data_IF_542145340339
#
_entry.id   IF_542145340339
#
_cell.length_a   1.000
_cell.length_b   1.000
_cell.length_c   1.000
_cell.angle_alpha   90.00
_cell.angle_beta   90.00
_cell.angle_gamma   90.00
#
_symmetry.space_group_name_H-M   'P 1'
#
loop_
_entity.id
_entity.type
_entity.pdbx_description
1 polymer ?
#
# COMPACT_ATOMS: atom_id res chain seq x y z
N UNK A 1 -1.69 -44.16 -48.15
CA UNK A 1 -0.39 -43.06 -47.81
C UNK A 1 -1.94 -42.22 -46.84
N UNK A 2 -1.81 -42.39 -45.58
CA UNK A 2 -1.41 -41.51 -45.00
C UNK A 2 -1.83 -40.07 -44.92
N UNK A 3 -2.78 -39.74 -44.21
CA UNK A 3 -2.99 -39.42 -42.98
C UNK A 3 -2.59 -37.76 -42.76
N UNK A 4 -3.38 -36.86 -42.76
CA UNK A 4 -3.52 -35.73 -41.72
C UNK A 4 -4.95 -35.10 -42.05
N UNK A 5 -5.28 -35.49 -40.33
CA UNK A 5 -6.43 -34.65 -40.14
C UNK A 5 -5.88 -33.34 -38.96
N UNK A 6 -6.02 -32.38 -39.74
CA UNK A 6 -5.22 -31.12 -39.43
C UNK A 6 -6.52 -30.51 -38.25
N UNK A 7 -6.33 -30.51 -37.09
CA UNK A 7 -7.59 -30.47 -36.00
C UNK A 7 -6.74 -28.96 -35.43
N UNK A 8 -7.67 -27.98 -36.60
CA UNK A 8 -7.72 -26.19 -36.20
C UNK A 8 -8.32 -26.12 -34.43
N UNK A 9 -7.11 -25.77 -34.18
CA UNK A 9 -7.37 -25.16 -32.63
C UNK A 9 -7.62 -23.73 -32.30
N UNK A 10 -9.11 -23.99 -31.75
CA UNK A 10 -9.84 -22.62 -31.45
C UNK A 10 -9.08 -21.32 -31.09
N UNK A 11 -8.42 -20.27 -31.51
CA UNK A 11 -7.82 -19.00 -31.39
C UNK A 11 -8.96 -18.46 -30.00
N UNK A 12 -8.11 -18.61 -28.58
CA UNK A 12 -8.57 -17.19 -28.26
C UNK A 12 -9.77 -17.20 -27.55
N UNK A 13 -9.87 -17.89 -26.47
CA UNK A 13 -10.74 -17.33 -25.30
C UNK A 13 -10.38 -16.16 -24.64
N UNK A 14 -10.85 -15.20 -25.28
CA UNK A 14 -10.51 -13.67 -24.35
C UNK A 14 -11.01 -13.83 -23.06
N UNK A 15 -9.79 -13.64 -22.13
CA UNK A 15 -10.03 -13.56 -20.72
C UNK A 15 -10.90 -12.55 -20.04
N UNK A 16 -12.12 -12.81 -19.40
CA UNK A 16 -12.86 -12.05 -19.15
C UNK A 16 -12.54 -10.79 -18.67
N UNK A 17 -13.10 -9.79 -19.10
CA UNK A 17 -12.69 -7.89 -18.85
C UNK A 17 -12.65 -8.07 -17.15
N UNK A 18 -11.57 -7.27 -16.69
CA UNK A 18 -11.96 -7.31 -15.18
C UNK A 18 -12.21 -5.70 -15.08
N UNK A 19 -13.27 -5.81 -14.00
CA UNK A 19 -13.31 -4.39 -13.73
C UNK A 19 -12.65 -3.49 -13.33
N UNK A 20 -12.66 -1.84 -14.22
CA UNK A 20 -11.76 -1.07 -13.86
C UNK A 20 -12.03 -0.45 -12.41
N UNK A 21 -10.79 0.01 -11.85
CA UNK A 21 -10.70 0.79 -10.34
C UNK A 21 -10.35 -0.07 -9.02
N UNK A 22 -10.43 -1.03 -9.01
CA UNK A 22 -9.89 -1.67 -7.51
C UNK A 22 -8.34 -2.41 -7.74
N UNK A 23 -7.89 -2.05 -6.84
CA UNK A 23 -6.37 -3.15 -6.85
C UNK A 23 -6.46 -4.51 -7.02
N UNK A 24 -6.09 -4.55 -7.94
CA UNK A 24 -6.08 -6.32 -8.33
C UNK A 24 -5.47 -7.30 -7.12
N UNK A 25 -5.84 -8.61 -6.55
CA UNK A 25 -5.41 -9.37 -5.14
C UNK A 25 -5.04 -10.99 -6.28
N UNK A 26 -4.17 -11.11 -5.16
CA UNK A 26 -3.36 -12.16 -5.67
C UNK A 26 -4.43 -13.42 -4.82
N UNK A 27 -4.87 -14.40 -5.70
CA UNK A 27 -5.84 -15.16 -4.84
C UNK A 27 -5.66 -16.44 -4.26
N UNK A 28 -6.11 -17.29 -3.58
CA UNK A 28 -5.57 -18.19 -2.30
C UNK A 28 -4.63 -19.07 -2.84
N UNK A 29 -5.23 -19.57 -4.15
CA UNK A 29 -3.84 -20.83 -4.64
C UNK A 29 -2.75 -19.82 -5.03
N UNK A 30 -3.00 -18.72 -5.73
CA UNK A 30 -1.80 -17.96 -5.53
C UNK A 30 -0.68 -17.50 -4.24
N UNK A 31 -1.59 -17.34 -3.64
CA UNK A 31 -0.68 -17.00 -2.28
C UNK A 31 -0.18 -18.34 -1.61
N UNK A 32 -1.09 -19.52 -1.79
CA UNK A 32 -0.49 -20.82 -1.47
C UNK A 32 0.75 -20.90 -2.19
N UNK A 33 0.61 -21.35 -3.32
CA UNK A 33 1.88 -21.35 -4.16
C UNK A 33 2.96 -19.89 -3.78
N UNK A 34 2.67 -18.98 -3.76
CA UNK A 34 3.80 -17.81 -3.10
C UNK A 34 4.76 -18.49 -1.71
N UNK A 35 3.56 -19.11 -0.56
CA UNK A 35 4.21 -19.20 0.54
C UNK A 35 4.95 -20.42 0.26
N UNK A 36 4.89 -21.75 -0.62
CA UNK A 36 5.43 -22.70 -0.70
C UNK A 36 7.20 -22.19 -1.49
N UNK A 37 6.75 -21.04 -2.40
CA UNK A 37 8.11 -20.79 -3.13
C UNK A 37 9.18 -19.79 -1.39
N UNK A 38 8.37 -19.08 -1.07
CA UNK A 38 9.69 -18.78 0.44
C UNK A 38 9.57 -19.77 1.18
N UNK A 39 9.32 -20.93 1.17
CA UNK A 39 9.76 -22.03 2.48
C UNK A 39 11.11 -22.64 1.88
N UNK A 40 11.41 -23.11 2.50
CA UNK A 40 12.82 -24.30 2.80
C UNK A 40 12.41 -25.25 2.99
N UNK A 41 13.22 -26.21 2.78
CA UNK A 41 13.51 -27.46 2.84
C UNK A 41 12.98 -28.13 4.45
N UNK A 42 13.12 -26.86 5.50
CA UNK A 42 12.96 -27.24 6.39
C UNK A 42 11.64 -26.54 6.91
N UNK A 43 10.64 -26.11 6.23
CA UNK A 43 9.52 -25.89 6.78
C UNK A 43 9.48 -24.67 7.33
N UNK A 44 10.67 -23.33 7.39
CA UNK A 44 10.43 -22.15 7.11
C UNK A 44 10.30 -21.45 6.20
N UNK A 45 9.29 -20.29 6.68
CA UNK A 45 8.96 -19.34 5.59
C UNK A 45 10.00 -18.08 5.55
N UNK A 46 10.75 -17.67 4.71
CA UNK A 46 11.74 -16.58 4.39
C UNK A 46 10.61 -15.23 3.86
N UNK A 47 11.21 -14.24 4.38
CA UNK A 47 10.82 -12.90 4.01
C UNK A 47 11.61 -12.66 2.42
N UNK A 48 10.93 -12.62 1.32
CA UNK A 48 11.53 -12.37 -0.04
C UNK A 48 12.54 -11.14 0.05
N UNK A 49 12.10 -10.01 1.49
CA UNK A 49 12.91 -9.06 0.88
C UNK A 49 14.03 -8.95 1.90
N UNK A 50 14.43 -9.66 2.60
CA UNK A 50 15.50 -9.68 3.65
C UNK A 50 15.80 -10.99 4.09
N UNK A 51 15.22 -12.46 3.97
CA UNK A 51 15.67 -13.21 4.23
C UNK A 51 15.38 -13.89 5.62
N UNK A 52 15.01 -12.92 6.58
CA UNK A 52 14.75 -12.71 7.84
C UNK A 52 13.24 -14.63 7.59
N UNK A 53 13.77 -15.18 9.03
CA UNK A 53 12.40 -16.21 9.07
C UNK A 53 11.12 -15.34 9.81
N UNK A 54 10.22 -15.36 8.80
CA UNK A 54 9.00 -15.21 9.24
C UNK A 54 7.36 -16.07 9.96
N UNK A 55 7.89 -17.42 10.16
CA UNK A 55 7.18 -18.38 10.21
C UNK A 55 6.33 -18.38 11.34
N UNK A 56 5.20 -18.24 11.90
CA UNK A 56 4.17 -18.32 12.80
C UNK A 56 3.96 -16.39 13.09
N UNK A 57 4.70 -15.64 12.44
CA UNK A 57 4.60 -14.33 12.23
C UNK A 57 3.77 -13.67 11.44
N UNK A 58 3.19 -12.29 11.39
CA UNK A 58 2.03 -12.40 10.63
C UNK A 58 3.08 -11.74 8.96
N UNK A 59 2.10 -11.88 7.94
CA UNK A 59 2.34 -12.28 6.66
C UNK A 59 1.74 -11.42 5.59
N UNK A 60 2.62 -10.43 5.40
CA UNK A 60 1.74 -9.51 3.76
C UNK A 60 2.13 -9.74 2.45
N UNK A 61 1.14 -10.31 1.38
CA UNK A 61 1.14 -10.47 0.12
C UNK A 61 1.55 -9.49 -0.18
N UNK A 62 2.64 -8.88 -1.35
CA UNK A 62 2.25 -7.28 -1.49
C UNK A 62 2.85 -7.69 -3.12
N UNK A 63 2.65 -6.52 -4.21
CA UNK A 63 3.00 -6.60 -5.75
C UNK A 63 4.37 -6.47 -5.86
N UNK A 64 5.16 -6.79 -6.55
CA UNK A 64 6.82 -6.04 -6.88
C UNK A 64 6.55 -4.73 -7.11
N UNK A 65 5.81 -4.82 -8.37
CA UNK A 65 5.75 -3.17 -8.91
C UNK A 65 4.32 -3.21 -8.59
N UNK A 66 4.24 -1.55 -7.83
CA UNK A 66 2.92 -1.30 -7.36
C UNK A 66 1.88 -1.32 -8.43
N UNK A 67 0.16 -1.42 -7.82
CA UNK A 67 -0.59 -1.75 -8.72
C UNK A 67 -0.50 -0.62 -9.68
N UNK A 68 -0.66 0.58 -8.53
CA UNK A 68 -1.08 2.32 -8.96
C UNK A 68 0.13 2.89 -10.59
N UNK A 69 1.52 2.05 -10.37
CA UNK A 69 2.42 2.27 -11.56
C UNK A 69 1.99 1.35 -12.57
N UNK A 70 1.54 0.53 -13.05
CA UNK A 70 0.74 -1.00 -13.94
C UNK A 70 -0.26 -0.50 -14.92
N UNK A 71 0.25 0.20 -15.70
CA UNK A 71 -0.75 0.54 -16.90
C UNK A 71 -1.73 -0.11 -17.37
N UNK A 72 -1.13 -1.28 -18.12
CA UNK A 72 -2.02 -2.59 -18.46
C UNK A 72 -2.04 -3.41 -17.17
N UNK A 73 -3.69 -3.32 -17.13
CA UNK A 73 -4.28 -4.13 -16.33
C UNK A 73 -4.96 -5.22 -17.03
N UNK A 74 -5.11 -5.32 -17.81
CA UNK A 74 -5.69 -6.70 -18.97
C UNK A 74 -4.36 -8.36 -18.75
N UNK A 75 -3.17 -7.93 -18.57
CA UNK A 75 -2.56 -9.11 -18.08
C UNK A 75 -2.64 -9.76 -16.64
N UNK A 76 -3.13 -10.75 -16.54
CA UNK A 76 -3.28 -11.70 -15.78
C UNK A 76 -2.46 -11.38 -14.35
N UNK A 77 -2.55 -11.45 -13.33
CA UNK A 77 -2.08 -11.55 -12.19
C UNK A 77 -1.04 -12.66 -11.68
N UNK A 78 0.65 -12.80 -12.00
CA UNK A 78 1.11 -14.12 -11.47
C UNK A 78 1.81 -13.88 -10.38
N UNK A 79 2.26 -15.00 -9.98
CA UNK A 79 2.88 -15.27 -8.93
C UNK A 79 4.26 -14.57 -9.25
N UNK A 80 4.63 -14.30 -10.08
CA UNK A 80 6.18 -13.61 -10.62
C UNK A 80 5.88 -12.51 -9.66
N UNK A 81 4.68 -12.08 -10.10
CA UNK A 81 4.76 -10.35 -9.85
C UNK A 81 4.53 -10.09 -8.34
N UNK A 82 3.83 -11.24 -7.44
CA UNK A 82 4.11 -10.33 -5.81
C UNK A 82 5.21 -11.61 -4.87
N UNK A 83 5.26 -10.93 -4.03
CA UNK A 83 6.47 -11.52 -2.72
C UNK A 83 5.33 -11.37 -1.75
N UNK A 84 6.17 -12.57 -0.75
CA UNK A 84 6.07 -12.68 0.43
C UNK A 84 6.70 -11.88 1.78
N UNK A 85 6.51 -10.67 2.20
CA UNK A 85 6.95 -9.88 3.26
C UNK A 85 6.57 -10.29 4.42
N UNK A 86 7.13 -10.13 5.68
CA UNK A 86 7.25 -9.88 6.91
C UNK A 86 6.94 -8.71 7.13
N UNK A 87 4.92 -8.40 7.58
CA UNK A 87 4.84 -6.56 8.40
C UNK A 87 5.43 -6.09 8.91
N UNK A 88 6.38 -7.05 9.96
CA UNK A 88 7.35 -6.08 10.87
C UNK A 88 8.85 -5.41 10.00
N UNK A 89 9.26 -6.32 9.41
CA UNK A 89 10.50 -6.13 8.70
C UNK A 89 10.79 -5.62 7.82
N UNK A 90 9.76 -5.54 6.18
CA UNK A 90 9.94 -5.59 5.06
C UNK A 90 8.82 -4.61 4.31
N UNK A 91 7.48 -4.76 4.74
CA UNK A 91 6.44 -4.73 4.38
C UNK A 91 5.86 -2.74 5.32
N UNK A 92 6.03 -3.30 6.48
CA UNK A 92 5.92 -1.78 7.08
C UNK A 92 6.77 -0.66 8.16
N UNK A 93 8.03 -1.37 8.08
CA UNK A 93 8.82 -0.51 8.42
C UNK A 93 9.34 0.82 7.78
N UNK A 94 9.76 1.88 8.31
CA UNK A 94 10.43 3.32 7.96
C UNK A 94 11.23 2.81 7.08
N UNK A 95 11.01 3.22 5.86
CA UNK A 95 11.91 2.73 4.26
C UNK A 95 11.55 1.53 4.34
N UNK A 96 10.68 0.46 4.55
CA UNK A 96 9.98 -0.27 4.17
C UNK A 96 9.14 -0.34 2.32
N UNK A 97 8.67 -1.40 1.78
CA UNK A 97 8.24 -1.38 0.80
C UNK A 97 6.82 -0.37 0.60
N UNK A 98 5.63 -0.57 1.70
CA UNK A 98 4.85 0.29 1.50
C UNK A 98 5.25 1.77 1.39
N UNK A 99 6.15 2.32 2.40
CA UNK A 99 6.79 3.69 2.12
C UNK A 99 7.89 4.01 0.78
N UNK A 100 8.11 3.31 0.25
CA UNK A 100 9.21 3.11 -1.05
C UNK A 100 7.89 3.78 -2.37
N UNK A 101 6.78 2.71 -2.10
CA UNK A 101 5.94 2.54 -3.12
C UNK A 101 5.10 3.86 -3.19
N UNK A 102 4.83 4.45 -2.24
CA UNK A 102 4.17 5.62 -1.66
C UNK A 102 4.87 6.93 -2.47
N UNK A 103 6.14 7.03 -2.32
CA UNK A 103 6.98 7.96 -2.64
C UNK A 103 7.23 7.96 -4.40
N UNK A 104 7.07 6.35 -4.84
CA UNK A 104 7.47 5.98 -6.49
C UNK A 104 5.71 6.89 -7.30
N UNK A 105 5.08 6.73 -6.33
CA UNK A 105 3.44 6.50 -6.75
C UNK A 105 3.08 8.26 -6.73
N UNK A 106 3.74 8.41 -5.99
CA UNK A 106 3.28 10.38 -5.71
C UNK A 106 4.49 11.18 -6.50
N UNK A 107 5.60 9.96 -7.04
CA UNK A 107 6.70 11.40 -8.17
C UNK A 107 6.32 10.65 -9.73
N UNK A 108 5.53 9.48 -9.80
CA UNK A 108 4.60 9.30 -10.99
C UNK A 108 3.50 10.17 -11.26
N UNK A 109 2.95 10.31 -10.17
CA UNK A 109 1.91 11.17 -10.40
C UNK A 109 1.88 12.57 -10.41
N UNK A 110 3.17 13.10 -10.01
CA UNK A 110 4.01 14.79 -10.22
C UNK A 110 4.15 14.85 -11.41
N UNK A 111 4.71 13.29 -12.22
CA UNK A 111 5.19 13.88 -13.51
C UNK A 111 4.31 14.27 -14.48
N UNK A 112 3.33 12.78 -14.23
CA UNK A 112 2.15 13.16 -15.00
C UNK A 112 1.71 14.57 -14.89
N UNK A 113 1.27 15.23 -13.82
CA UNK A 113 0.42 15.89 -13.68
C UNK A 113 1.60 17.31 -14.26
N UNK A 114 2.75 17.39 -14.13
CA UNK A 114 3.70 18.15 -14.85
C UNK A 114 3.58 17.92 -16.46
N UNK A 115 3.57 17.18 -16.95
CA UNK A 115 3.55 16.85 -18.29
C UNK A 115 2.10 17.42 -18.71
N UNK A 116 0.96 16.89 -18.23
CA UNK A 116 -0.64 17.37 -18.12
C UNK A 116 -0.48 19.25 -18.14
N UNK A 117 0.69 20.01 -18.36
CA UNK A 117 0.77 21.19 -17.52
C UNK A 117 -0.01 21.54 -16.21
N UNK A 118 -0.02 20.34 -15.43
CA UNK A 118 -0.68 21.11 -14.09
C UNK A 118 0.03 21.78 -12.89
N UNK A 119 0.17 22.81 -12.90
CA UNK A 119 1.40 23.10 -11.87
C UNK A 119 0.55 23.24 -10.35
N UNK A 120 1.11 22.67 -9.35
CA UNK A 120 0.50 22.71 -7.87
C UNK A 120 0.53 24.27 -7.74
N UNK A 121 -0.66 24.20 -6.68
CA UNK A 121 -1.27 25.92 -6.23
C UNK A 121 0.22 26.75 -5.50
N UNK A 122 0.39 27.91 -5.36
CA UNK A 122 1.52 28.41 -4.30
C UNK A 122 1.09 28.05 -3.49
N UNK A 123 1.91 27.68 -2.26
CA UNK A 123 1.77 27.83 -1.42
C UNK A 123 1.10 29.62 -0.59
N UNK A 124 0.26 29.54 -0.12
CA UNK A 124 0.13 31.36 -0.03
C UNK A 124 0.96 31.60 0.95
N UNK A 125 1.62 32.54 0.38
CA UNK A 125 3.10 33.38 0.58
C UNK A 125 2.34 34.56 1.59
N UNK A 126 1.13 34.32 2.96
CA UNK A 126 0.71 35.14 2.98
C UNK A 126 1.47 35.77 5.01
N UNK A 127 1.30 36.71 5.62
CA UNK A 127 1.40 36.44 6.77
C UNK A 127 0.75 35.32 7.77
N UNK A 128 1.28 34.44 8.54
CA UNK A 128 0.40 33.34 9.04
C UNK A 128 -0.32 34.52 9.96
N UNK A 129 -1.55 33.53 10.71
CA UNK A 129 -2.57 34.20 11.32
C UNK A 129 -1.37 34.43 12.81
N UNK A 130 -1.72 35.83 13.12
CA UNK A 130 -1.17 36.76 14.26
C UNK A 130 -1.52 35.16 15.34
N UNK A 131 -0.58 35.36 16.17
CA UNK A 131 -1.07 34.44 17.66
C UNK A 131 -1.54 35.18 18.62
N UNK A 132 -2.97 34.53 18.82
CA UNK A 132 -4.04 35.45 19.73
C UNK A 132 -3.28 36.41 21.11
N UNK A 133 -4.11 36.93 21.57
CA UNK A 133 -3.53 37.52 23.09
C UNK A 133 -3.59 36.35 24.12
N UNK A 134 -2.63 36.18 25.13
CA UNK A 134 -2.70 35.78 25.91
C UNK A 134 -4.23 36.02 26.53
N UNK A 135 -5.10 34.69 26.63
CA UNK A 135 -6.35 34.59 27.31
C UNK A 135 -5.56 34.49 28.71
N UNK A 136 -5.85 35.25 29.83
CA UNK A 136 -5.66 35.63 30.87
C UNK A 136 -6.35 34.81 31.80
N UNK A 137 -7.64 34.32 31.27
CA UNK A 137 -8.76 34.17 31.97
C UNK A 137 -9.14 33.07 32.94
N UNK A 138 -8.02 31.98 32.81
CA UNK A 138 -7.84 30.81 33.91
C UNK A 138 -7.35 31.53 34.91
N UNK A 139 -6.50 32.40 35.12
CA UNK A 139 -5.49 32.65 36.53
C UNK A 139 -6.44 33.88 37.03
N UNK A 140 -7.57 34.45 36.53
CA UNK A 140 -8.35 35.29 37.13
C UNK A 140 -9.17 34.67 38.48
N UNK A 141 -8.98 35.03 39.54
CA UNK A 141 -10.09 34.25 40.69
C UNK A 141 -11.28 34.19 40.59
N UNK A 142 -11.84 33.21 40.13
CA UNK A 142 -13.65 32.94 40.20
C UNK A 142 -14.12 33.62 40.99
N UNK A 143 -14.95 34.43 40.95
CA UNK A 143 -15.62 35.47 41.83
C UNK A 143 -17.07 34.19 42.51
N UNK A 144 -16.50 33.21 41.99
CA UNK A 144 -17.62 32.49 42.79
C UNK A 144 -17.07 31.13 42.25
N UNK A 145 -16.34 30.68 43.74
CA UNK A 145 -15.65 29.01 43.54
C UNK A 145 -16.61 27.75 42.55
N UNK A 146 -15.49 27.39 42.04
CA UNK A 146 -16.42 26.53 41.08
C UNK A 146 -17.34 25.19 42.26
N UNK A 147 -19.27 25.68 41.89
CA UNK A 147 -19.89 24.79 42.66
C UNK A 147 -20.06 23.38 43.26
N UNK A 148 -18.74 22.91 42.37
CA UNK A 148 -18.50 21.53 42.80
C UNK A 148 -17.33 21.38 43.53
N UNK A 149 -16.26 22.53 44.60
CA UNK A 149 -15.45 22.40 45.37
C UNK A 149 -16.02 22.67 46.50
N UNK A 150 -16.61 21.37 47.17
CA UNK A 150 -17.11 21.45 48.58
C UNK A 150 -16.08 21.67 49.35
N UNK A 151 -15.70 22.67 50.53
CA UNK A 151 -15.13 22.91 51.23
C UNK A 151 -15.70 22.18 52.27
N UNK A 152 -15.06 20.69 52.99
CA UNK A 152 -15.06 19.82 53.97
C UNK A 152 -14.07 20.44 54.97
N UNK A 153 -14.03 20.97 56.08
CA UNK A 153 -13.25 20.08 57.24
C UNK A 153 -13.28 19.12 57.93
#
# INVERSE_FOLDING_TARGET
MSGSSETSKPPGAVPPRSPSALRREFSRTQKVAMIKRAMTGAGQILCEGCGLNITGKVIEFDHIIPEALILDKTADLSIADGHVLGRDCCHRRPGGKTACDLADITEAKRREAKHLGIRPRPRLAGAGFTPPEPQRSASRPLTKPAAWRRNDP
#
